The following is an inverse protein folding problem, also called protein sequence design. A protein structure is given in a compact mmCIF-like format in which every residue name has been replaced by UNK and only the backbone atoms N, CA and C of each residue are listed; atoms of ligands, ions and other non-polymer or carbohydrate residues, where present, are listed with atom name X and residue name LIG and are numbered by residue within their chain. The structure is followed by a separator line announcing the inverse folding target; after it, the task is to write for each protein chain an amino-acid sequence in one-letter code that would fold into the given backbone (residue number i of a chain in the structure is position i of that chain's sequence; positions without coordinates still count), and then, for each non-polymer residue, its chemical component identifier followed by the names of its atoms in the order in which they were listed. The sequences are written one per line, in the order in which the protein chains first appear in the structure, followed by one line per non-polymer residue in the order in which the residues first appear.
data_IF_264730410535
#
_entry.id   IF_264730410535
#
_cell.length_a   1.000
_cell.length_b   1.000
_cell.length_c   1.000
_cell.angle_alpha   90.00
_cell.angle_beta   90.00
_cell.angle_gamma   90.00
#
_symmetry.space_group_name_H-M   'P 1'
#
loop_
_entity.id
_entity.type
_entity.pdbx_description
1 polymer ?
#
# COMPACT_ATOMS: atom_id res chain seq x y z
N UNK A 1 9.54 11.83 13.85
CA UNK A 1 9.12 10.77 13.43
C UNK A 1 7.73 10.63 13.96
N UNK A 2 7.48 10.56 15.43
CA UNK A 2 5.87 9.77 15.37
C UNK A 2 5.21 11.25 15.95
N UNK A 3 5.66 12.46 16.19
CA UNK A 3 5.04 13.83 16.37
C UNK A 3 4.85 14.01 14.64
N UNK A 4 5.19 13.53 13.66
CA UNK A 4 4.85 13.75 12.48
C UNK A 4 3.35 13.04 12.00
N UNK A 5 3.75 12.04 11.98
CA UNK A 5 2.47 11.03 12.05
C UNK A 5 1.28 11.49 12.99
N UNK A 6 1.51 12.56 14.28
CA UNK A 6 0.48 12.20 15.17
C UNK A 6 -0.18 13.34 15.10
N UNK A 7 0.53 14.65 14.30
CA UNK A 7 0.50 16.08 14.79
C UNK A 7 -0.09 16.53 13.34
N UNK A 8 0.72 16.07 12.55
CA UNK A 8 0.56 16.41 10.90
C UNK A 8 -0.36 15.47 9.97
N UNK A 9 -0.40 14.41 10.24
CA UNK A 9 -1.62 13.34 9.38
C UNK A 9 -2.46 12.99 10.89
N UNK A 10 -2.54 13.22 11.74
CA UNK A 10 -3.47 12.44 13.03
C UNK A 10 -3.41 11.15 13.07
N UNK A 11 -2.70 10.48 12.83
CA UNK A 11 -2.65 8.98 12.69
C UNK A 11 -2.27 8.20 14.14
N UNK A 12 -2.90 7.33 14.32
CA UNK A 12 -2.36 6.24 15.76
C UNK A 12 -1.34 5.59 15.50
N UNK A 13 -0.26 6.16 16.38
CA UNK A 13 1.07 5.32 16.33
C UNK A 13 1.26 4.38 17.40
N UNK A 14 1.50 3.54 17.55
CA UNK A 14 1.92 1.97 18.28
C UNK A 14 3.00 2.19 19.06
N UNK A 15 2.80 1.83 20.40
CA UNK A 15 4.18 1.51 21.05
C UNK A 15 5.07 0.55 20.65
N UNK A 16 6.35 0.52 20.64
CA UNK A 16 7.39 -0.57 19.88
C UNK A 16 8.47 0.18 19.00
N UNK A 17 9.34 -0.46 19.00
CA UNK A 17 10.44 -0.07 17.87
C UNK A 17 10.40 -1.33 17.47
N UNK A 18 10.26 -1.20 16.04
CA UNK A 18 10.03 0.15 14.57
C UNK A 18 8.76 0.81 15.36
N UNK A 19 8.48 1.90 14.77
CA UNK A 19 7.45 2.53 14.85
C UNK A 19 6.38 1.69 13.85
N UNK A 20 5.05 1.91 14.45
CA UNK A 20 4.18 1.52 13.64
C UNK A 20 2.44 2.10 14.02
N UNK A 21 1.98 2.25 12.94
CA UNK A 21 0.71 3.08 12.81
C UNK A 21 -0.59 1.77 12.76
N UNK A 22 -1.23 1.99 13.02
CA UNK A 22 -2.64 1.45 12.71
C UNK A 22 -3.79 1.56 11.84
N UNK A 23 -3.97 0.68 11.62
CA UNK A 23 -5.20 0.65 10.48
C UNK A 23 -6.56 0.41 10.56
N UNK A 24 -7.61 1.03 9.70
CA UNK A 24 -8.69 0.86 9.87
C UNK A 24 -9.58 1.65 11.19
N UNK A 25 -8.75 2.70 11.61
CA UNK A 25 -9.15 3.83 11.72
C UNK A 25 -9.51 4.94 10.75
N UNK A 26 -8.31 5.20 10.17
CA UNK A 26 -8.32 6.71 9.68
C UNK A 26 -8.23 6.33 7.80
N UNK A 27 -6.98 4.92 7.59
CA UNK A 27 -7.21 4.79 6.54
C UNK A 27 -6.83 2.78 6.52
N UNK A 28 -7.02 1.94 5.65
CA UNK A 28 -6.95 0.58 5.50
C UNK A 28 -5.30 0.91 4.96
N UNK A 29 -5.20 -0.48 4.44
CA UNK A 29 -3.97 -0.90 3.01
C UNK A 29 -3.77 -1.92 2.42
N UNK A 30 -3.74 -1.58 1.05
CA UNK A 30 -3.33 -2.98 0.39
C UNK A 30 -2.14 -3.08 0.36
N UNK A 31 -1.69 -4.43 0.22
CA UNK A 31 -0.33 -4.63 0.91
C UNK A 31 -0.04 -6.27 -0.41
N UNK A 32 0.75 -5.70 -1.39
CA UNK A 32 0.54 -6.63 -2.89
C UNK A 32 1.99 -6.20 -3.02
N UNK A 33 2.50 -7.29 -3.80
CA UNK A 33 4.04 -7.47 -4.37
C UNK A 33 4.54 -6.11 -5.50
N UNK A 34 5.57 -5.54 -4.77
CA UNK A 34 6.55 -4.34 -5.39
C UNK A 34 6.37 -4.70 -6.46
N UNK A 35 6.81 -5.73 -7.36
CA UNK A 35 7.17 -5.92 -8.40
C UNK A 35 5.45 -5.78 -9.25
N UNK A 36 4.30 -6.06 -8.53
CA UNK A 36 3.16 -5.56 -9.10
C UNK A 36 2.65 -4.24 -8.60
N UNK A 37 2.84 -3.72 -7.93
CA UNK A 37 2.42 -2.80 -7.75
C UNK A 37 3.26 -1.43 -8.50
N UNK A 38 4.48 -1.27 -9.33
CA UNK A 38 5.56 -0.96 -10.03
C UNK A 38 4.91 -0.28 -11.00
N UNK A 39 3.76 -1.48 -11.72
CA UNK A 39 3.76 -1.39 -13.00
C UNK A 39 2.18 -0.57 -12.53
N UNK A 40 1.47 -0.57 -11.76
CA UNK A 40 0.03 -0.23 -11.04
C UNK A 40 0.27 1.47 -11.19
N UNK A 41 1.40 1.55 -10.33
CA UNK A 41 1.67 2.79 -9.99
C UNK A 41 0.93 4.27 -10.86
N UNK A 42 1.09 3.71 -12.66
CA UNK A 42 0.91 4.67 -13.68
C UNK A 42 -0.36 4.42 -13.92
N UNK A 43 -1.80 4.15 -13.11
CA UNK A 43 -2.92 3.81 -13.77
C UNK A 43 -3.64 5.06 -12.25
N UNK A 44 -2.71 5.28 -10.83
CA UNK A 44 -3.32 5.79 -9.75
C UNK A 44 -2.93 6.89 -9.98
N UNK A 45 -3.56 7.74 -8.95
CA UNK A 45 -3.98 9.30 -9.50
C UNK A 45 -2.08 9.40 -8.15
N UNK A 46 -1.83 10.45 -8.50
CA UNK A 46 -0.43 11.50 -7.73
C UNK A 46 -0.70 11.29 -6.26
N UNK A 47 -1.81 11.77 -5.85
CA UNK A 47 -2.11 11.98 -4.67
C UNK A 47 -2.29 10.99 -3.93
N UNK A 48 -2.20 9.36 -4.21
CA UNK A 48 -2.38 8.20 -3.76
C UNK A 48 -1.06 8.00 -2.85
N UNK A 49 -0.64 7.64 -1.72
CA UNK A 49 0.30 7.40 -0.57
C UNK A 49 0.64 5.78 -0.97
N UNK A 50 1.94 6.20 -1.16
CA UNK A 50 2.38 4.46 -1.30
C UNK A 50 3.49 4.25 -0.63
N UNK A 51 3.11 3.03 0.49
CA UNK A 51 5.08 2.78 0.63
C UNK A 51 5.70 1.46 0.05
N UNK A 52 6.63 1.47 0.48
CA UNK A 52 7.67 0.26 -0.47
C UNK A 52 8.11 -0.51 1.45
N UNK A 53 7.90 -1.65 1.30
CA UNK A 53 8.88 -2.69 2.45
C UNK A 53 9.04 -3.51 2.14
N UNK A 54 10.78 -3.74 1.87
CA UNK A 54 11.13 -4.54 1.69
C UNK A 54 10.89 -5.16 -0.26
N UNK A 55 10.05 -6.08 -0.52
CA UNK A 55 9.42 -6.87 -1.58
C UNK A 55 8.47 -6.38 -1.80
N UNK A 56 7.19 -5.82 -0.64
CA UNK A 56 5.86 -5.80 -0.51
C UNK A 56 5.61 -4.36 -0.97
N UNK A 57 4.82 -3.40 -1.67
CA UNK A 57 4.35 -2.46 -1.75
C UNK A 57 2.98 -2.21 -0.79
N UNK A 58 2.54 -0.94 -0.20
CA UNK A 58 1.44 -1.06 0.48
C UNK A 58 1.21 0.22 0.04
N UNK A 59 -0.77 0.01 -0.49
CA UNK A 59 -1.16 1.66 -0.79
C UNK A 59 -1.86 1.90 0.10
N UNK A 60 -1.91 3.24 0.70
CA UNK A 60 -3.24 3.68 1.69
C UNK A 60 -4.26 3.36 0.78
N UNK A 61 -5.64 3.15 1.53
CA UNK A 61 -6.93 3.40 0.41
C UNK A 61 -7.98 3.42 2.00
N UNK A 62 -8.99 4.14 1.95
CA UNK A 62 -10.09 4.37 2.69
C UNK A 62 -10.05 3.49 3.95
N UNK A 63 -10.41 3.74 5.19
CA UNK A 63 -11.04 2.91 6.43
C UNK A 63 -12.29 2.07 5.80
N UNK A 64 -12.17 0.83 5.81
CA UNK A 64 -13.37 -0.05 5.79
C UNK A 64 -13.03 -0.70 4.29
N UNK A 65 -12.00 -0.18 2.98
CA UNK A 65 -11.65 -0.84 2.35
C UNK A 65 -11.25 -2.57 2.39
N UNK A 66 -10.26 -2.60 3.41
CA UNK A 66 -9.73 -4.22 3.98
C UNK A 66 -11.51 -5.15 3.70
N UNK A 67 -12.36 -4.81 4.67
CA UNK A 67 -13.26 -5.43 4.54
C UNK A 67 -14.34 -5.53 3.34
N UNK A 68 -14.15 -4.56 2.68
CA UNK A 68 -14.71 -4.87 1.19
C UNK A 68 -14.29 -5.60 0.42
N UNK A 69 -12.36 -5.67 0.50
CA UNK A 69 -11.93 -6.39 -0.78
C UNK A 69 -12.21 -7.54 -0.81
N UNK A 70 -12.78 -8.39 0.14
CA UNK A 70 -13.17 -9.75 -0.52
C UNK A 70 -14.13 -10.18 -1.06
N UNK A 71 -15.23 -9.08 -0.70
CA UNK A 71 -16.89 -8.76 -1.36
C UNK A 71 -16.18 -8.31 -3.10
N UNK A 72 -15.17 -7.55 -3.06
CA UNK A 72 -14.88 -6.91 -4.02
C UNK A 72 -13.83 -7.87 -5.04
N UNK A 73 -12.97 -8.91 -4.53
CA UNK A 73 -12.75 -9.65 -5.18
C UNK A 73 -13.34 -10.70 -6.14
N UNK A 74 -14.05 -10.87 -5.02
CA UNK A 74 -15.73 -11.98 -5.61
C UNK A 74 -16.17 -11.33 -7.19
N UNK A 75 -16.80 -10.23 -6.28
CA UNK A 75 -17.25 -9.62 -7.48
C UNK A 75 -16.78 -9.56 -9.47
N UNK A 76 -15.68 -9.26 -8.92
CA UNK A 76 -14.39 -8.88 -9.71
C UNK A 76 -13.80 -10.00 -10.67
N UNK A 77 -14.05 -11.19 -9.78
CA UNK A 77 -14.27 -12.61 -10.32
C UNK A 77 -12.69 -13.36 -10.13
N UNK A 78 -11.64 -12.42 -9.19
CA UNK A 78 -10.75 -12.77 -8.92
C UNK A 78 -10.44 -13.43 -7.66
N UNK A 79 -11.38 -13.57 -7.02
CA UNK A 79 -11.62 -14.18 -5.48
C UNK A 79 -11.31 -15.71 -5.51
N UNK A 80 -11.06 -16.25 -6.19
CA UNK A 80 -11.32 -17.74 -6.59
C UNK A 80 -9.44 -17.98 -6.76
N UNK A 81 -8.89 -16.92 -7.31
CA UNK A 81 -7.16 -17.05 -7.55
C UNK A 81 -6.48 -16.44 -6.17
N UNK A 82 -5.21 -17.29 -6.32
CA UNK A 82 -4.49 -17.29 -5.31
C UNK A 82 -3.71 -15.56 -5.36
N UNK A 83 -4.14 -14.68 -5.51
CA UNK A 83 -3.77 -13.33 -5.33
C UNK A 83 -2.88 -13.21 -4.66
N UNK A 84 -1.58 -12.22 -4.53
CA UNK A 84 -0.43 -12.43 -3.08
C UNK A 84 -1.39 -11.14 -2.84
N UNK A 85 -2.46 -10.11 -2.85
CA UNK A 85 -2.82 -8.95 -2.44
C UNK A 85 -3.71 -9.43 -1.32
N UNK A 86 -3.26 -8.70 -0.50
CA UNK A 86 -3.65 -8.41 0.80
C UNK A 86 -4.40 -7.50 1.12
N UNK A 87 -5.05 -7.00 2.27
CA UNK A 87 -5.51 -6.04 2.81
C UNK A 87 -5.72 -5.96 4.52
N UNK A 88 -5.16 -4.90 5.10
CA UNK A 88 -4.79 -4.82 6.46
C UNK A 88 -6.02 -3.98 6.88
N UNK A 89 -6.90 -4.43 7.19
CA UNK A 89 -7.87 -3.18 7.87
C UNK A 89 -8.22 -2.92 9.86
N UNK A 90 -8.74 -2.61 10.08
CA UNK A 90 -8.98 -2.35 11.86
C UNK A 90 -8.33 -3.31 12.79
N UNK A 91 -7.96 -3.37 13.73
CA UNK A 91 -6.57 -3.89 14.11
C UNK A 91 -5.67 -4.45 13.64
N UNK A 92 -5.37 -4.06 12.46
CA UNK A 92 -4.05 -4.24 11.61
C UNK A 92 -3.01 -3.55 11.97
N UNK A 93 -1.80 -3.16 12.03
CA UNK A 93 -1.01 -2.18 11.59
C UNK A 93 -0.06 -2.18 10.83
N UNK A 94 0.71 -0.90 10.28
CA UNK A 94 1.72 -1.27 9.49
C UNK A 94 3.24 -0.55 9.94
N UNK A 95 4.04 -1.22 10.02
CA UNK A 95 5.44 -0.49 10.01
C UNK A 95 5.61 0.88 9.54
N UNK A 96 5.83 2.34 10.12
CA UNK A 96 5.24 3.62 9.42
C UNK A 96 6.52 3.89 8.65
N UNK A 97 6.34 4.56 7.82
CA UNK A 97 6.96 4.73 7.04
C UNK A 97 8.33 5.76 6.88
N UNK A 98 9.61 5.60 6.36
CA UNK A 98 10.44 7.00 6.97
C UNK A 98 9.78 8.66 5.83
N UNK A 99 9.57 9.10 6.58
CA UNK A 99 9.36 10.46 6.11
C UNK A 99 10.29 11.23 5.09
N UNK A 100 9.98 11.61 3.70
CA UNK A 100 11.02 11.84 2.37
C UNK A 100 11.71 13.34 2.45
N UNK A 101 11.56 13.81 4.37
CA UNK A 101 12.37 15.14 4.25
C UNK A 101 13.49 14.89 5.68
N UNK A 102 13.43 13.89 6.08
CA UNK A 102 14.37 13.96 7.20
C UNK A 102 15.73 13.73 6.81
N UNK A 103 16.08 13.75 5.39
CA UNK A 103 18.08 13.65 4.90
C UNK A 103 18.61 14.83 4.88
N UNK A 104 18.51 14.90 6.35
CA UNK A 104 19.35 16.07 6.53
C UNK A 104 20.94 15.45 7.37
N UNK A 105 21.02 14.35 7.18
CA UNK A 105 21.96 13.46 8.06
C UNK A 105 22.37 12.47 7.17
N UNK A 106 23.58 12.78 6.37
CA UNK A 106 24.95 12.24 6.14
C UNK A 106 24.60 10.29 5.66
N UNK A 107 24.85 10.10 4.57
CA UNK A 107 24.94 8.61 4.31
C UNK A 107 25.80 7.54 5.34
N UNK A 108 25.26 6.78 5.82
CA UNK A 108 25.73 5.73 7.14
C UNK A 108 26.46 5.10 5.90
N UNK A 109 27.71 4.65 6.09
CA UNK A 109 28.70 4.16 5.00
C UNK A 109 28.16 2.57 5.33
N UNK A 110 28.11 2.09 3.44
CA UNK A 110 28.46 0.78 3.37
C UNK A 110 29.00 0.05 3.73
N UNK A 111 28.15 -0.67 4.77
CA UNK A 111 29.19 -1.83 5.58
C UNK A 111 28.10 -2.61 6.70
N UNK A 112 26.92 -2.30 7.18
CA UNK A 112 26.69 -3.10 8.02
C UNK A 112 25.00 -2.54 7.64
N UNK A 113 24.18 -3.38 6.67
CA UNK A 113 22.93 -4.09 6.21
C UNK A 113 22.38 -5.05 7.14
N UNK A 114 22.20 -4.08 8.50
CA UNK A 114 21.24 -5.21 9.46
C UNK A 114 20.22 -3.90 9.68
N UNK A 115 19.03 -4.59 9.47
CA UNK A 115 17.48 -4.30 10.04
C UNK A 115 16.95 -3.59 8.36
N UNK A 116 17.21 -4.02 7.24
CA UNK A 116 16.63 -3.92 6.34
C UNK A 116 14.82 -3.72 6.14
N UNK A 117 14.46 -3.43 7.24
CA UNK A 117 12.85 -3.38 7.60
C UNK A 117 12.03 -2.31 7.41
N UNK A 118 12.99 -1.03 7.58
CA UNK A 118 12.24 -0.15 7.78
C UNK A 118 11.56 0.46 6.19
N UNK A 119 9.88 0.50 5.85
CA UNK A 119 8.92 0.91 5.29
C UNK A 119 9.70 2.68 4.98
N UNK A 120 9.59 2.36 3.49
CA UNK A 120 9.80 3.95 2.93
C UNK A 120 8.77 4.30 2.03
N UNK A 121 8.44 6.00 2.07
CA UNK A 121 7.79 6.53 1.22
C UNK A 121 8.18 6.72 -0.56
N UNK A 122 7.31 6.13 -1.10
CA UNK A 122 7.22 6.02 -2.65
C UNK A 122 7.04 7.60 -3.04
N UNK A 123 5.37 7.34 -2.55
CA UNK A 123 4.73 8.87 -2.69
C UNK A 123 4.19 9.07 -1.14
N UNK A 124 4.93 10.32 -0.49
CA UNK A 124 4.29 10.83 0.26
C UNK A 124 2.80 11.27 0.64
N UNK A 125 2.16 11.13 1.36
CA UNK A 125 0.81 11.94 2.10
C UNK A 125 1.10 13.47 1.87
N UNK A 126 0.19 13.89 1.35
CA UNK A 126 0.42 15.39 1.28
C UNK A 126 -0.31 16.07 2.85
N UNK A 127 0.87 16.40 3.30
CA UNK A 127 0.90 17.14 4.90
C UNK A 127 -0.19 17.93 4.47
N UNK A 128 -1.19 18.71 5.72
CA UNK A 128 -2.45 19.03 5.91
C UNK A 128 -3.81 19.14 4.94
N UNK A 129 -3.67 18.33 4.27
CA UNK A 129 -4.92 17.33 3.38
C UNK A 129 -5.68 16.29 4.83
N UNK A 130 -6.59 16.39 4.69
CA UNK A 130 -7.56 15.05 5.31
C UNK A 130 -6.88 13.86 4.62
N UNK A 131 -5.82 13.18 4.97
CA UNK A 131 -5.46 12.00 4.61
C UNK A 131 -6.83 11.38 3.61
N UNK A 132 -7.63 10.98 4.34
CA UNK A 132 -9.02 10.58 3.86
C UNK A 132 -9.73 10.90 2.66
N UNK A 133 -9.32 12.01 2.75
CA UNK A 133 -10.24 12.67 1.18
C UNK A 133 -9.24 12.66 -0.02
N UNK A 134 -7.82 11.73 -0.27
CA UNK A 134 -7.00 11.36 -0.68
C UNK A 134 -7.20 10.05 -0.80
N UNK A 135 -7.92 9.48 -0.23
CA UNK A 135 -8.08 7.63 -0.13
C UNK A 135 -8.74 7.45 -1.42
N UNK A 136 -8.10 5.99 -2.04
CA UNK A 136 -9.33 5.58 -2.93
C UNK A 136 -10.38 4.93 -1.81
N UNK A 137 -11.76 5.27 -2.48
CA UNK A 137 -12.92 4.63 -1.75
C UNK A 137 -13.72 4.11 -2.57
N UNK A 138 -14.80 2.87 -1.93
CA UNK A 138 -15.74 2.95 -2.93
C UNK A 138 -16.60 3.86 -3.21
N UNK A 139 -17.18 4.01 -4.95
CA UNK A 139 -17.39 5.71 -4.94
C UNK A 139 -19.29 5.54 -4.56
N UNK A 140 -19.37 6.23 -3.39
CA UNK A 140 -21.21 6.35 -3.27
C UNK A 140 -20.95 7.73 -3.61
N UNK A 141 -21.86 8.07 -4.75
CA UNK A 141 -22.42 9.04 -5.19
C UNK A 141 -21.27 10.35 -4.89
N UNK A 142 -20.99 11.42 -5.61
CA UNK A 142 -20.93 13.03 -5.79
C UNK A 142 -19.42 13.25 -5.33
N UNK A 143 -18.33 12.66 -5.59
CA UNK A 143 -17.09 13.57 -5.64
C UNK A 143 -16.53 14.04 -6.70
N UNK A 144 -16.12 14.48 -6.78
CA UNK A 144 -15.63 15.39 -8.21
C UNK A 144 -14.38 14.43 -8.82
N UNK A 145 -14.29 13.82 -10.29
CA UNK A 145 -13.67 12.58 -11.06
C UNK A 145 -12.07 12.55 -11.13
N UNK A 146 -11.37 13.00 -10.03
CA UNK A 146 -9.77 13.11 -10.04
C UNK A 146 -9.32 11.77 -8.98
N UNK A 147 -10.31 11.08 -7.80
CA UNK A 147 -9.96 10.33 -6.69
C UNK A 147 -9.91 9.10 -7.60
N UNK A 148 -9.36 7.98 -7.46
CA UNK A 148 -8.98 6.79 -8.38
C UNK A 148 -10.22 6.17 -7.10
N UNK A 149 -11.43 5.48 -8.11
CA UNK A 149 -12.14 4.22 -7.26
C UNK A 149 -11.62 2.98 -7.17
N UNK A 150 -11.71 2.72 -5.58
CA UNK A 150 -11.41 1.40 -5.42
C UNK A 150 -11.64 0.38 -6.41
N UNK A 151 -12.60 0.09 -7.14
CA UNK A 151 -12.50 -1.00 -7.74
C UNK A 151 -11.79 -1.09 -8.52
N UNK A 152 -11.26 0.28 -9.90
CA UNK A 152 -10.14 0.21 -10.40
C UNK A 152 -8.66 -0.18 -10.12
N UNK A 153 -8.67 -0.07 -9.05
CA UNK A 153 -7.24 0.18 -8.22
C UNK A 153 -6.79 -1.50 -7.81
N UNK A 154 -8.46 -1.97 -7.24
CA UNK A 154 -8.36 -3.39 -6.86
C UNK A 154 -8.38 -4.37 -8.41
N UNK A 155 -8.78 -4.02 -9.03
CA UNK A 155 -9.14 -4.60 -10.58
C UNK A 155 -7.16 -4.44 -11.50
N UNK A 156 -6.98 -3.02 -11.42
CA UNK A 156 -5.67 -3.07 -11.83
C UNK A 156 -4.73 -3.69 -11.22
N UNK A 157 -4.50 -3.90 -9.42
CA UNK A 157 -3.69 -4.71 -8.85
C UNK A 157 -3.69 -5.89 -8.98
N UNK A 158 -5.03 -6.98 -8.67
CA UNK A 158 -5.00 -8.20 -9.23
C UNK A 158 -5.10 -8.53 -10.58
N UNK A 159 -5.14 -8.16 -11.53
CA UNK A 159 -4.43 -8.13 -12.98
C UNK A 159 -3.11 -8.10 -13.24
N UNK A 160 -2.12 -6.64 -12.15
CA UNK A 160 -0.53 -7.31 -12.22
C UNK A 160 -0.02 -8.59 -11.38
N UNK A 161 -0.60 -8.85 -10.13
CA UNK A 161 -0.88 -9.75 -9.66
C UNK A 161 -0.51 -11.04 -10.73
N UNK A 162 -1.76 -11.50 -10.94
CA UNK A 162 -2.03 -12.05 -12.20
C UNK A 162 -0.81 -12.41 -13.02
N UNK A 163 -0.66 -11.16 -13.63
CA UNK A 163 0.30 -11.07 -14.91
C UNK A 163 1.56 -11.98 -14.37
N UNK A 164 2.33 -11.28 -13.10
CA UNK A 164 3.81 -11.86 -12.62
C UNK A 164 3.69 -13.45 -12.28
N UNK A 165 2.29 -13.73 -12.04
CA UNK A 165 2.34 -15.11 -11.24
C UNK A 165 2.63 -16.06 -12.57
N UNK A 166 1.71 -15.78 -14.13
CA UNK A 166 1.70 -16.21 -14.90
C UNK A 166 3.06 -16.23 -15.72
N UNK A 167 3.77 -14.92 -15.31
CA UNK A 167 4.78 -14.63 -16.19
C UNK A 167 6.20 -15.90 -15.36
N UNK A 168 6.13 -15.93 -13.79
CA UNK A 168 6.69 -16.46 -13.02
C UNK A 168 6.58 -18.15 -13.22
N UNK A 169 5.24 -18.76 -13.79
CA UNK A 169 4.73 -20.09 -14.06
C UNK A 169 5.57 -20.35 -15.33
N UNK A 170 5.31 -18.98 -16.73
CA UNK A 170 6.00 -20.08 -17.73
C UNK A 170 7.35 -19.98 -17.57
N UNK A 171 7.96 -18.71 -16.77
CA UNK A 171 9.83 -18.99 -16.88
C UNK A 171 9.93 -19.83 -15.79
N UNK A 172 8.92 -20.98 -15.29
CA UNK A 172 9.50 -22.40 -14.81
C UNK A 172 9.61 -23.09 -16.32
N UNK A 173 11.27 -23.62 -16.57
CA UNK A 173 11.13 -24.84 -17.48
C UNK A 173 10.31 -25.84 -17.03
N UNK A 174 9.48 -26.09 -18.14
CA UNK A 174 9.35 -27.11 -18.01
C UNK A 174 9.79 -28.15 -17.61
N UNK A 175 10.64 -28.44 -16.53
CA UNK A 175 11.09 -29.89 -16.59
C UNK A 175 10.31 -31.23 -16.72
N UNK A 176 10.06 -31.41 -18.36
CA UNK A 176 9.67 -32.85 -18.34
C UNK A 176 10.89 -33.52 -18.62
N UNK A 177 10.68 -34.35 -17.08
CA UNK A 177 11.41 -35.93 -16.90
C UNK A 177 11.49 -36.84 -18.05
#
# INVERSE_FOLDING_TARGET
MRQWYEHELGWVTMPGLPLRLATGLRFDVLDVPAAAGFPALRHLGPATPVALQGDRMRLLVAAGSADELPGLLDWLEWGALPLDLTAIGTGGHIEAPRPSGLNGSRPLPLGRAGSQGAAVWLRPPEPGCEVEASLPTLSAVGGDGDAPDLVRLVDTMATQCHRIRLRRSCAQPLAFS
#
